data_IF_250038799044
#
_entry.id   IF_250038799044
#
_cell.length_a   1.000
_cell.length_b   1.000
_cell.length_c   1.000
_cell.angle_alpha   90.00
_cell.angle_beta   90.00
_cell.angle_gamma   90.00
#
_symmetry.space_group_name_H-M   'P 1'
#
loop_
_entity.id
_entity.type
_entity.pdbx_description
1 polymer ?
#
# COMPACT_ATOMS: atom_id res chain seq x y z
N UNK A 1 -62.83 30.88 7.56
CA UNK A 1 -62.07 30.10 7.57
C UNK A 1 -61.45 29.16 6.18
N UNK A 2 -60.07 29.79 5.86
CA UNK A 2 -59.79 28.66 4.77
C UNK A 2 -57.73 29.18 4.83
N UNK A 3 -57.24 28.01 5.47
CA UNK A 3 -55.53 28.08 5.70
C UNK A 3 -55.00 27.73 4.44
N UNK A 4 -54.22 28.50 4.35
CA UNK A 4 -52.87 27.88 2.93
C UNK A 4 -51.81 27.63 3.48
N UNK A 5 -51.33 26.78 3.62
CA UNK A 5 -50.36 26.22 4.39
C UNK A 5 -48.94 26.57 3.14
N UNK A 6 -48.51 27.25 3.89
CA UNK A 6 -46.64 27.83 2.81
C UNK A 6 -45.59 26.15 3.18
N UNK A 7 -45.91 25.83 2.16
CA UNK A 7 -44.61 24.91 2.33
C UNK A 7 -43.14 25.53 1.98
N UNK A 8 -42.57 25.15 3.19
CA UNK A 8 -40.69 26.06 3.01
C UNK A 8 -40.14 24.72 2.19
N UNK A 9 -39.79 25.40 0.85
CA UNK A 9 -38.46 24.52 0.23
C UNK A 9 -37.47 24.86 1.16
N UNK A 10 -36.51 23.38 1.52
CA UNK A 10 -34.99 23.54 2.15
C UNK A 10 -34.61 23.48 0.81
N UNK A 11 -33.54 24.64 0.65
CA UNK A 11 -32.71 24.55 -0.60
C UNK A 11 -31.17 23.40 0.12
N UNK A 12 -31.36 22.47 -0.38
CA UNK A 12 -29.80 21.49 -0.48
C UNK A 12 -29.06 22.86 -1.20
N UNK A 13 -28.05 22.89 -0.59
CA UNK A 13 -26.46 23.44 -1.30
C UNK A 13 -25.82 22.11 -0.91
N UNK A 14 -25.82 21.75 -2.54
CA UNK A 14 -24.81 20.73 -3.06
C UNK A 14 -23.23 21.22 -2.59
N UNK A 15 -22.48 21.36 -2.18
CA UNK A 15 -21.15 21.07 -2.51
C UNK A 15 -20.73 20.72 -2.90
N UNK A 16 -20.59 20.43 -3.89
CA UNK A 16 -19.86 20.06 -5.67
C UNK A 16 -18.51 20.55 -4.89
N UNK A 17 -17.69 19.90 -4.20
CA UNK A 17 -16.10 20.04 -4.56
C UNK A 17 -15.58 19.49 -5.91
N UNK A 18 -14.72 20.48 -6.29
CA UNK A 18 -14.30 20.55 -7.73
C UNK A 18 -12.89 19.43 -7.31
N UNK A 19 -13.04 18.46 -7.52
CA UNK A 19 -12.29 17.42 -7.63
C UNK A 19 -11.49 17.20 -9.15
N UNK A 20 -11.13 18.44 -9.74
CA UNK A 20 -11.14 18.04 -11.15
C UNK A 20 -9.56 18.32 -11.17
N UNK A 21 -9.00 18.65 -10.46
CA UNK A 21 -7.52 18.79 -10.80
C UNK A 21 -6.87 18.01 -9.57
N UNK A 22 -7.10 17.13 -9.15
CA UNK A 22 -6.39 16.46 -8.15
C UNK A 22 -4.90 15.63 -8.65
N UNK A 23 -3.92 15.49 -7.80
CA UNK A 23 -2.44 15.13 -8.09
C UNK A 23 -1.33 14.19 -7.52
N UNK A 24 -0.96 13.30 -7.91
CA UNK A 24 0.13 12.84 -6.69
C UNK A 24 0.84 14.05 -5.95
N UNK A 25 1.20 13.88 -4.44
CA UNK A 25 1.79 14.70 -3.60
C UNK A 25 3.23 14.43 -4.59
N UNK A 26 3.69 13.14 -4.95
CA UNK A 26 5.23 12.84 -5.23
C UNK A 26 4.95 12.42 -6.57
N UNK A 27 5.84 12.68 -8.02
CA UNK A 27 5.94 12.11 -8.81
C UNK A 27 6.07 10.33 -8.79
N UNK A 28 5.14 9.70 -9.06
CA UNK A 28 4.82 8.04 -9.29
C UNK A 28 6.26 7.41 -10.04
N UNK A 29 6.40 8.02 -11.06
CA UNK A 29 7.04 7.33 -12.05
C UNK A 29 8.75 6.95 -11.26
N UNK A 30 9.72 7.24 -11.22
CA UNK A 30 10.89 7.09 -10.79
C UNK A 30 10.58 6.18 -9.02
N UNK A 31 9.06 6.45 -8.35
CA UNK A 31 8.83 5.60 -7.49
C UNK A 31 8.67 3.78 -8.31
N UNK A 32 7.74 3.84 -9.20
CA UNK A 32 7.36 2.85 -9.75
C UNK A 32 8.32 1.73 -10.36
N UNK A 33 9.45 2.70 -11.21
CA UNK A 33 10.69 2.27 -12.05
C UNK A 33 11.49 1.48 -10.80
N UNK A 34 11.94 2.01 -9.50
CA UNK A 34 12.52 1.51 -8.49
C UNK A 34 11.67 -0.10 -7.91
N UNK A 35 10.79 0.28 -8.09
CA UNK A 35 9.57 -1.02 -7.36
C UNK A 35 10.20 -2.59 -8.73
N UNK A 36 10.06 -2.02 -9.71
CA UNK A 36 9.84 -2.90 -11.12
C UNK A 36 11.25 -3.58 -11.10
N UNK A 37 12.18 -3.01 -11.28
CA UNK A 37 13.77 -3.22 -10.98
C UNK A 37 13.96 -3.82 -9.97
N UNK A 38 13.37 -3.52 -8.94
CA UNK A 38 13.70 -4.55 -7.36
C UNK A 38 12.49 -6.07 -7.21
N UNK A 39 11.56 -6.22 -8.30
CA UNK A 39 10.89 -7.30 -8.46
C UNK A 39 11.44 -8.33 -9.22
N UNK A 40 12.55 -8.03 -10.02
CA UNK A 40 13.06 -8.73 -11.04
C UNK A 40 12.15 -9.62 -11.23
N UNK A 41 12.31 -11.21 -11.76
CA UNK A 41 12.32 -12.03 -13.07
C UNK A 41 10.68 -12.54 -12.14
N UNK A 42 9.24 -12.56 -12.78
CA UNK A 42 8.47 -13.31 -12.55
C UNK A 42 8.58 -14.85 -12.33
N UNK A 43 7.93 -15.50 -11.00
CA UNK A 43 7.90 -16.86 -11.10
C UNK A 43 7.24 -17.37 -12.17
N UNK A 44 7.78 -18.55 -12.66
CA UNK A 44 7.23 -19.30 -13.82
C UNK A 44 6.15 -20.34 -13.83
N UNK A 45 5.49 -20.21 -12.57
CA UNK A 45 4.12 -20.31 -12.10
C UNK A 45 3.18 -19.40 -11.69
N UNK A 46 3.03 -18.24 -12.13
CA UNK A 46 2.62 -16.98 -11.39
C UNK A 46 1.51 -16.68 -12.53
N UNK A 47 0.13 -17.43 -12.78
CA UNK A 47 -0.74 -17.23 -13.39
C UNK A 47 -1.12 -15.70 -12.90
N UNK A 48 -1.60 -14.64 -12.09
CA UNK A 48 -2.13 -13.44 -12.05
C UNK A 48 -1.11 -12.31 -12.09
N UNK A 49 0.05 -12.72 -12.23
CA UNK A 49 1.42 -11.53 -12.08
C UNK A 49 1.60 -11.44 -10.47
N UNK A 50 2.12 -10.49 -10.02
CA UNK A 50 2.64 -10.50 -8.60
C UNK A 50 2.55 -8.93 -8.46
N UNK A 51 1.96 -8.56 -6.87
CA UNK A 51 1.76 -7.13 -7.07
C UNK A 51 2.74 -6.73 -5.76
N UNK A 52 4.44 -7.27 -6.04
CA UNK A 52 5.52 -6.93 -6.02
C UNK A 52 5.53 -5.11 -5.72
N UNK A 53 6.02 -5.01 -3.58
CA UNK A 53 5.91 -5.91 -2.79
C UNK A 53 5.08 -6.30 -2.00
N UNK A 54 4.00 -6.11 -2.05
CA UNK A 54 2.93 -6.10 -1.25
C UNK A 54 1.94 -7.56 -0.99
N UNK A 55 2.41 -8.47 -1.94
CA UNK A 55 1.99 -10.19 -1.84
C UNK A 55 2.64 -10.19 -0.85
N UNK A 56 4.25 -9.99 -0.48
CA UNK A 56 4.96 -10.56 0.68
C UNK A 56 4.50 -10.17 2.01
N UNK A 57 3.47 -9.28 2.35
CA UNK A 57 2.98 -9.44 3.58
C UNK A 57 1.97 -10.13 4.18
N UNK A 58 1.56 -10.87 5.20
CA UNK A 58 0.92 -12.03 5.44
C UNK A 58 -0.71 -11.26 5.73
N UNK A 59 -1.06 -10.15 5.59
CA UNK A 59 -2.38 -9.20 5.55
C UNK A 59 -2.60 -8.08 4.60
N UNK A 60 -1.88 -8.34 3.62
CA UNK A 60 -1.65 -7.65 2.90
C UNK A 60 -2.91 -6.34 1.99
N UNK A 61 -3.82 -7.82 1.55
CA UNK A 61 -5.79 -6.61 1.46
C UNK A 61 -6.39 -6.35 2.46
N UNK A 62 -5.95 -6.27 4.00
CA UNK A 62 -7.02 -5.87 4.76
C UNK A 62 -5.76 -4.80 5.29
N UNK A 63 -4.83 -4.29 5.37
CA UNK A 63 -4.55 -3.25 5.73
C UNK A 63 -4.19 -2.34 4.64
N UNK A 64 -4.01 -0.84 4.95
CA UNK A 64 -3.57 0.00 4.16
C UNK A 64 -2.13 0.10 4.21
N UNK A 65 -1.92 0.85 3.24
CA UNK A 65 -0.54 0.93 2.41
C UNK A 65 -0.37 2.29 2.81
N UNK A 66 0.02 3.32 3.84
CA UNK A 66 -0.68 5.01 3.97
C UNK A 66 0.52 5.26 3.40
N UNK A 67 1.83 5.52 3.17
CA UNK A 67 2.93 5.64 2.48
C UNK A 67 2.60 5.84 1.29
N UNK A 68 2.30 4.70 0.74
CA UNK A 68 2.10 4.55 -1.30
C UNK A 68 0.76 5.84 -1.24
N UNK A 69 -0.46 5.54 0.04
CA UNK A 69 -1.59 6.23 -0.45
C UNK A 69 -1.63 7.71 0.10
N UNK A 70 -0.57 8.16 0.45
CA UNK A 70 -0.26 9.63 1.13
C UNK A 70 0.58 10.81 0.20
N UNK A 71 1.47 9.74 -0.71
CA UNK A 71 2.88 10.22 -1.62
C UNK A 71 2.41 9.98 -2.93
N UNK A 72 1.56 8.45 -2.96
CA UNK A 72 1.52 8.46 -4.70
C UNK A 72 -0.09 7.95 -5.05
N UNK A 73 -0.69 8.42 -4.47
CA UNK A 73 -2.35 8.00 -5.08
C UNK A 73 -2.64 8.84 -6.23
N UNK A 74 -3.31 8.83 -6.95
CA UNK A 74 -3.70 9.82 -7.92
C UNK A 74 -4.27 11.31 -7.26
N UNK A 75 -5.44 11.27 -6.81
CA UNK A 75 -5.92 12.04 -5.72
C UNK A 75 -4.96 12.52 -4.08
N UNK A 76 -3.74 11.98 -4.31
CA UNK A 76 -3.27 12.46 -2.95
C UNK A 76 -3.04 13.44 -2.55
N UNK A 77 -2.74 14.81 -3.08
CA UNK A 77 -2.98 15.90 -2.89
C UNK A 77 -4.60 16.65 -2.81
N UNK A 78 -5.52 15.87 -2.50
CA UNK A 78 -6.68 16.31 -1.48
C UNK A 78 -6.59 15.98 -0.27
N UNK A 79 -5.66 15.71 0.43
CA UNK A 79 -5.28 15.28 1.20
C UNK A 79 -4.83 16.95 2.61
N UNK A 80 -4.35 17.57 1.41
CA UNK A 80 -3.76 19.00 1.61
C UNK A 80 -2.55 18.90 2.62
N UNK A 81 -1.75 17.86 2.60
CA UNK A 81 -0.48 17.70 3.80
C UNK A 81 0.12 19.20 3.80
N UNK A 82 0.89 19.70 4.64
CA UNK A 82 1.56 20.90 5.70
C UNK A 82 2.90 20.36 4.92
N UNK A 83 3.72 21.15 4.50
CA UNK A 83 5.16 20.94 3.94
C UNK A 83 5.63 19.76 5.25
N UNK A 84 5.85 19.89 6.93
CA UNK A 84 6.00 19.32 7.57
C UNK A 84 5.49 17.49 7.28
N UNK A 85 4.11 17.89 7.10
CA UNK A 85 3.45 16.27 7.29
C UNK A 85 4.34 15.35 6.00
N UNK A 86 4.14 16.48 4.82
CA UNK A 86 5.06 15.55 3.94
C UNK A 86 6.41 15.35 3.97
N UNK A 87 7.29 16.31 4.50
CA UNK A 87 8.56 15.72 5.06
C UNK A 87 8.62 14.68 5.98
N UNK A 88 8.02 14.41 6.75
CA UNK A 88 7.61 13.85 7.98
C UNK A 88 7.40 12.34 7.30
N UNK A 89 6.47 12.43 6.34
CA UNK A 89 6.17 10.98 5.42
C UNK A 89 7.26 10.69 4.69
N UNK A 90 7.67 11.31 4.10
CA UNK A 90 8.91 11.08 2.90
C UNK A 90 10.12 10.37 3.60
N UNK A 91 10.58 10.97 5.12
CA UNK A 91 11.95 10.19 6.05
C UNK A 91 10.79 9.07 6.11
N UNK A 92 9.68 8.38 6.63
CA UNK A 92 9.03 7.30 6.79
C UNK A 92 9.72 6.39 5.12
N UNK A 93 8.80 6.81 4.44
CA UNK A 93 9.11 6.51 3.08
C UNK A 93 10.51 5.81 2.54
N UNK A 94 11.32 7.11 2.99
CA UNK A 94 12.75 6.78 2.49
C UNK A 94 14.02 5.63 3.71
N UNK A 95 12.94 4.86 5.10
CA UNK A 95 13.70 4.77 5.78
C UNK A 95 12.70 2.86 5.42
N UNK A 96 11.74 3.21 5.33
CA UNK A 96 11.03 1.19 5.24
C UNK A 96 11.01 1.12 4.03
N UNK A 97 10.64 2.03 3.20
CA UNK A 97 10.45 1.42 1.24
C UNK A 97 11.90 0.34 1.16
N UNK A 98 12.98 0.95 1.44
CA UNK A 98 14.49 -0.09 1.02
C UNK A 98 14.58 -1.29 1.41
N UNK A 99 14.40 -1.06 2.84
CA UNK A 99 14.20 -2.36 3.57
C UNK A 99 12.91 -3.42 3.06
N UNK A 100 11.96 -2.91 3.26
CA UNK A 100 10.82 -3.64 2.70
C UNK A 100 11.43 -4.19 1.22
N UNK A 101 11.87 -3.14 0.10
CA UNK A 101 12.05 -4.09 -1.28
C UNK A 101 13.42 -5.04 -1.01
N UNK A 102 14.10 -5.41 -0.14
CA UNK A 102 15.38 -6.13 -0.12
C UNK A 102 14.75 -6.86 0.45
N UNK A 103 13.85 -7.27 1.90
CA UNK A 103 13.43 -8.59 2.20
C UNK A 103 12.32 -9.10 1.83
N UNK A 104 11.41 -8.49 0.58
CA UNK A 104 10.28 -8.89 -0.45
C UNK A 104 11.27 -9.84 -0.96
N UNK A 105 12.21 -8.97 -1.89
CA UNK A 105 13.82 -9.67 -2.54
C UNK A 105 14.23 -11.30 -2.43
N UNK A 106 14.75 -10.68 -0.79
CA UNK A 106 14.55 -12.12 -0.31
C UNK A 106 13.47 -13.47 -0.17
N UNK A 107 12.37 -13.05 -0.03
CA UNK A 107 11.12 -14.64 -0.11
C UNK A 107 10.84 -14.63 -1.00
N UNK A 108 10.95 -13.69 -2.28
CA UNK A 108 10.84 -13.87 -3.86
C UNK A 108 11.95 -14.78 -4.04
N UNK A 109 13.00 -14.83 -3.96
CA UNK A 109 14.29 -15.69 -4.18
C UNK A 109 14.42 -17.09 -3.60
N UNK A 110 14.19 -17.11 -2.10
CA UNK A 110 13.26 -18.42 -1.93
C UNK A 110 12.43 -19.33 -2.08
N UNK A 111 10.71 -18.13 -2.28
CA UNK A 111 10.17 -19.02 -3.14
C UNK A 111 10.31 -19.33 -4.51
N UNK A 112 11.24 -18.88 -5.39
CA UNK A 112 11.62 -19.33 -6.73
C UNK A 112 12.46 -20.55 -6.86
N UNK A 113 13.51 -20.44 -5.52
CA UNK A 113 14.45 -21.64 -5.37
C UNK A 113 13.42 -23.08 -4.77
N UNK A 114 12.08 -22.73 -4.17
CA UNK A 114 11.53 -24.17 -3.79
C UNK A 114 11.21 -24.61 -4.71
N UNK A 115 10.35 -23.16 -5.73
CA UNK A 115 9.79 -23.97 -6.67
C UNK A 115 10.61 -24.71 -8.20
N UNK A 116 11.97 -24.37 -7.89
CA UNK A 116 13.11 -25.07 -8.57
C UNK A 116 12.95 -26.12 -7.91
N UNK A 117 13.66 -26.49 -6.80
CA UNK A 117 14.05 -27.90 -6.23
C UNK A 117 12.82 -28.59 -6.10
N UNK A 118 10.97 -28.31 -6.15
CA UNK A 118 10.41 -29.22 -5.82
C UNK A 118 9.58 -29.49 -6.99
N UNK A 119 9.76 -28.67 -8.21
CA UNK A 119 8.87 -29.03 -9.57
C UNK A 119 9.72 -29.14 -10.81
N UNK A 120 11.15 -28.84 -10.68
CA UNK A 120 12.32 -29.35 -11.76
C UNK A 120 13.10 -30.80 -11.35
N UNK A 121 13.92 -30.34 -10.02
CA UNK A 121 14.68 -31.03 -9.40
C UNK A 121 14.67 -32.22 -8.82
N UNK A 122 13.12 -32.26 -8.15
CA UNK A 122 12.45 -33.65 -7.87
C UNK A 122 12.86 -33.73 -6.21
N UNK A 123 13.32 -32.68 -5.90
CA UNK A 123 13.76 -32.83 -4.22
C UNK A 123 12.68 -32.96 -3.41
N UNK A 124 12.71 -33.71 -2.13
CA UNK A 124 11.83 -34.06 -0.82
C UNK A 124 11.10 -32.69 -0.44
N UNK A 125 9.82 -32.61 -0.05
CA UNK A 125 8.87 -31.86 0.79
C UNK A 125 10.61 -31.14 1.77
N UNK A 126 10.81 -32.52 2.47
CA UNK A 126 11.27 -32.11 4.04
C UNK A 126 12.38 -31.13 3.88
N UNK A 127 12.93 -31.40 2.72
CA UNK A 127 14.36 -30.57 2.60
C UNK A 127 14.02 -29.17 2.30
N UNK A 128 12.73 -28.66 1.91
CA UNK A 128 12.54 -27.43 2.05
C UNK A 128 11.97 -26.77 3.21
N UNK A 129 12.05 -27.85 4.35
CA UNK A 129 11.11 -26.81 5.97
C UNK A 129 11.64 -25.98 6.21
N UNK A 130 12.91 -25.72 6.25
CA UNK A 130 13.78 -24.65 6.99
C UNK A 130 13.55 -23.45 6.08
N UNK A 131 13.34 -23.74 4.88
CA UNK A 131 13.40 -22.58 4.03
C UNK A 131 11.91 -22.07 3.64
N UNK A 132 10.95 -22.94 4.05
CA UNK A 132 9.21 -22.38 4.46
C UNK A 132 9.35 -21.65 5.73
N UNK A 133 9.97 -21.90 6.84
CA UNK A 133 10.21 -21.40 7.94
C UNK A 133 10.24 -20.38 7.93
N UNK A 134 12.01 -19.77 7.39
CA UNK A 134 12.83 -18.68 6.95
C UNK A 134 11.97 -17.85 6.19
N UNK A 135 11.07 -17.81 4.94
CA UNK A 135 10.04 -17.38 4.08
C UNK A 135 9.04 -16.75 5.47
N UNK A 136 8.21 -17.34 6.63
CA UNK A 136 7.48 -17.37 7.54
C UNK A 136 7.68 -16.05 8.34
N UNK A 137 8.86 -16.53 8.76
CA UNK A 137 9.66 -15.51 9.58
C UNK A 137 9.52 -14.28 9.21
N UNK A 138 10.20 -14.04 7.71
CA UNK A 138 10.70 -13.12 6.96
C UNK A 138 9.39 -11.99 6.46
N UNK A 139 8.30 -12.83 6.50
CA UNK A 139 6.81 -12.41 6.13
C UNK A 139 6.12 -11.74 7.12
N UNK A 140 6.30 -12.16 8.38
CA UNK A 140 5.79 -11.92 9.58
C UNK A 140 6.53 -10.54 10.09
N UNK A 141 7.65 -10.23 9.64
CA UNK A 141 8.74 -9.25 10.11
C UNK A 141 8.39 -8.23 9.43
N UNK A 142 8.00 -8.56 7.86
CA UNK A 142 7.83 -7.53 7.13
C UNK A 142 6.28 -7.17 7.80
N UNK A 143 5.26 -7.88 8.44
CA UNK A 143 3.86 -7.02 8.53
C UNK A 143 4.37 -6.51 9.81
N UNK A 144 4.64 -6.99 10.81
CA UNK A 144 5.16 -6.10 11.91
C UNK A 144 5.95 -4.54 11.73
N UNK A 145 6.84 -4.07 10.68
CA UNK A 145 7.09 -3.36 10.44
C UNK A 145 5.66 -2.40 9.48
N UNK A 146 4.97 -3.01 8.60
CA UNK A 146 3.88 -2.60 8.47
C UNK A 146 3.06 -1.87 8.94
N UNK A 147 2.51 -2.81 10.40
CA UNK A 147 1.98 -2.30 11.39
C UNK A 147 2.59 -1.08 12.24
N UNK A 148 3.33 -1.00 12.13
CA UNK A 148 4.30 -0.08 12.88
C UNK A 148 4.38 1.30 12.00
N UNK A 149 5.00 1.00 10.70
CA UNK A 149 4.28 2.18 9.51
C UNK A 149 2.98 2.93 9.50
N UNK A 150 1.85 1.99 9.22
CA UNK A 150 0.83 2.03 9.52
C UNK A 150 0.59 3.78 10.98
N UNK A 151 0.80 3.27 12.40
CA UNK A 151 0.86 3.81 13.58
C UNK A 151 1.72 5.06 13.20
N UNK A 152 2.99 4.84 12.54
CA UNK A 152 3.60 6.03 12.17
C UNK A 152 3.01 7.09 11.61
N UNK A 153 2.20 6.96 10.23
CA UNK A 153 1.90 7.44 9.44
C UNK A 153 0.43 8.23 9.75
N UNK A 154 -0.32 7.34 10.80
CA UNK A 154 -1.13 7.79 11.21
C UNK A 154 -1.04 8.92 12.71
N UNK A 155 0.01 9.41 12.64
CA UNK A 155 0.29 9.81 13.63
C UNK A 155 0.31 11.43 13.48
N UNK A 156 0.72 11.50 12.25
CA UNK A 156 1.30 12.70 11.14
C UNK A 156 -0.16 13.47 10.65
N UNK A 157 -1.20 12.79 10.83
CA UNK A 157 -1.99 12.97 9.88
C UNK A 157 -3.10 13.74 11.11
N UNK A 158 -4.26 14.66 10.23
CA UNK A 158 -5.29 14.89 11.27
C UNK A 158 -6.19 13.82 10.83
N UNK A 159 -7.28 13.82 12.09
CA UNK A 159 -8.43 13.08 12.17
C UNK A 159 -9.16 12.71 10.56
N UNK A 160 -9.37 13.93 10.35
CA UNK A 160 -10.04 14.33 8.76
C UNK A 160 -9.24 13.84 7.53
N UNK A 161 -8.14 13.97 7.81
CA UNK A 161 -6.96 13.51 6.80
C UNK A 161 -6.51 12.17 6.48
N UNK A 162 -6.81 11.28 7.53
CA UNK A 162 -7.04 9.90 7.49
C UNK A 162 -8.50 9.15 7.21
N UNK A 163 -9.47 9.87 7.42
CA UNK A 163 -10.44 9.33 7.20
C UNK A 163 -10.49 9.58 5.46
N UNK A 164 -9.93 11.32 4.85
CA UNK A 164 -10.20 11.18 3.32
C UNK A 164 -9.06 10.24 2.77
N UNK A 165 -8.01 9.30 3.72
CA UNK A 165 -6.95 8.71 3.11
C UNK A 165 -7.84 7.33 2.56
N UNK A 166 -8.15 7.01 4.00
CA UNK A 166 -9.15 5.54 3.87
C UNK A 166 -10.13 5.68 2.61
N UNK A 167 -10.53 6.88 2.33
CA UNK A 167 -11.40 6.80 1.15
C UNK A 167 -10.54 6.19 -0.03
N UNK A 168 -9.30 6.56 -0.45
CA UNK A 168 -9.03 6.29 -1.01
C UNK A 168 -8.58 4.47 -1.60
N UNK A 169 -8.61 3.93 -0.91
CA UNK A 169 -8.83 2.38 -0.67
C UNK A 169 -10.13 1.92 -0.79
N UNK A 170 -11.09 2.41 -0.26
CA UNK A 170 -12.27 2.07 -0.86
C UNK A 170 -13.13 2.45 -2.20
N UNK A 171 -12.54 3.06 -2.88
CA UNK A 171 -13.33 3.08 -4.02
C UNK A 171 -12.33 2.32 -5.03
N UNK A 172 -13.33 1.63 -5.13
CA UNK A 172 -12.66 0.57 -6.19
C UNK A 172 -13.38 0.96 -8.04
#
# INVERSE_FOLDING_TARGET
MKTTNVTKIIGAIIMATTVANAQPNIDPAQFKGKISEAAGKVGQFAIKGEDFPKDYFLVSSNLPFLVGLSLHHPQSSTLKLSKEQLEAIDKIKNQTVPEVLKVSKKIKNLELQIAQSIAIDSQTPESQYATLEEIAQLRLSLSKEHLKCIKDVRAILTKEQYEILLGYGSNK
#
